data_IF_984174897832
#
_entry.id   IF_984174897832
#
_cell.length_a   1.000
_cell.length_b   1.000
_cell.length_c   1.000
_cell.angle_alpha   90.00
_cell.angle_beta   90.00
_cell.angle_gamma   90.00
#
_symmetry.space_group_name_H-M   'P 1'
#
loop_
_entity.id
_entity.type
_entity.pdbx_description
1 polymer ?
#
# COMPACT_ATOMS: atom_id res chain seq x y z
N UNK A 1 52.79 6.59 25.90
CA UNK A 1 52.76 6.52 24.84
C UNK A 1 51.58 5.47 24.85
N UNK A 2 50.72 6.68 24.08
CA UNK A 2 49.29 5.90 24.28
C UNK A 2 48.86 6.00 22.90
N UNK A 3 48.90 4.61 22.61
CA UNK A 3 48.35 3.88 20.90
C UNK A 3 46.79 4.08 21.05
N UNK A 4 46.21 4.63 20.26
CA UNK A 4 44.50 5.28 19.70
C UNK A 4 44.50 4.09 18.73
N UNK A 5 43.74 3.30 18.97
CA UNK A 5 43.18 2.29 18.21
C UNK A 5 42.18 2.89 17.72
N UNK A 6 42.34 3.46 15.83
CA UNK A 6 41.30 4.08 15.13
C UNK A 6 39.96 2.82 14.98
N UNK A 7 39.25 2.88 15.52
CA UNK A 7 38.04 1.59 14.49
C UNK A 7 37.66 2.37 13.33
N UNK A 8 37.48 1.17 12.13
CA UNK A 8 37.62 1.55 11.10
C UNK A 8 35.39 1.32 11.07
N UNK A 9 35.40 2.75 10.63
CA UNK A 9 33.81 2.55 10.36
C UNK A 9 33.54 1.53 8.56
N UNK A 10 32.79 0.62 9.22
CA UNK A 10 32.19 -0.01 8.29
C UNK A 10 30.75 0.61 7.63
N UNK A 11 31.53 1.28 6.49
CA UNK A 11 30.21 1.74 5.40
C UNK A 11 29.60 0.15 4.67
N UNK A 12 28.70 -0.05 5.81
CA UNK A 12 28.17 -1.35 4.44
C UNK A 12 27.65 -0.28 3.50
N UNK A 13 27.49 -0.45 2.17
CA UNK A 13 27.76 -0.13 1.11
C UNK A 13 26.32 -1.01 0.83
N UNK A 14 24.57 -0.21 1.05
CA UNK A 14 23.77 -0.67 0.51
C UNK A 14 23.98 -1.10 -1.65
N UNK A 15 24.48 -2.17 -1.58
CA UNK A 15 25.19 -2.20 -3.17
C UNK A 15 23.08 -3.03 -3.54
N UNK A 16 22.57 -2.31 -4.29
CA UNK A 16 21.37 -2.75 -5.29
C UNK A 16 21.70 -4.14 -5.63
N UNK A 17 21.15 -5.23 -5.84
CA UNK A 17 20.87 -6.90 -6.12
C UNK A 17 19.87 -6.28 -7.69
N UNK A 18 21.49 -6.68 -8.36
CA UNK A 18 20.85 -6.16 -9.73
C UNK A 18 19.90 -7.42 -10.47
N UNK A 19 17.98 -6.93 -10.38
CA UNK A 19 17.95 -8.32 -10.52
C UNK A 19 17.59 -7.95 -12.28
N UNK A 20 17.98 -8.72 -12.72
CA UNK A 20 18.22 -8.85 -14.22
C UNK A 20 16.51 -8.44 -14.96
N UNK A 21 16.64 -7.31 -15.19
CA UNK A 21 15.16 -6.52 -15.94
C UNK A 21 15.60 -7.61 -17.42
N UNK A 22 15.36 -8.39 -17.46
CA UNK A 22 14.53 -9.02 -19.10
C UNK A 22 13.10 -8.08 -19.08
N UNK A 23 12.96 -7.61 -20.21
CA UNK A 23 12.09 -7.17 -20.90
C UNK A 23 10.64 -7.25 -20.58
N UNK A 24 9.98 -6.97 -19.50
CA UNK A 24 8.44 -6.87 -19.28
C UNK A 24 8.14 -5.80 -19.48
N UNK A 25 6.84 -5.57 -19.03
CA UNK A 25 6.02 -4.15 -19.41
C UNK A 25 6.10 -3.56 -17.79
N UNK A 26 6.27 -2.70 -17.70
CA UNK A 26 6.69 -1.69 -16.56
C UNK A 26 5.76 -2.21 -15.52
N UNK A 27 5.88 -2.67 -14.52
CA UNK A 27 4.59 -3.17 -13.44
C UNK A 27 3.91 -1.95 -13.36
N UNK A 28 4.32 -0.52 -13.40
CA UNK A 28 3.12 0.44 -13.59
C UNK A 28 2.21 0.43 -13.99
N UNK A 29 2.34 0.07 -15.27
CA UNK A 29 1.32 0.14 -16.55
C UNK A 29 -0.08 -0.85 -16.08
N UNK A 30 0.55 -2.06 -15.79
CA UNK A 30 -0.73 -2.74 -15.42
C UNK A 30 -0.82 -2.30 -14.12
N UNK A 31 -0.95 -1.69 -13.50
CA UNK A 31 -1.17 -1.06 -11.82
C UNK A 31 -2.13 -0.19 -12.26
N UNK A 32 -1.38 0.99 -13.05
CA UNK A 32 -3.01 2.04 -13.39
C UNK A 32 -3.78 1.57 -13.77
N UNK A 33 -3.57 0.42 -14.90
CA UNK A 33 -4.71 0.17 -15.93
C UNK A 33 -5.42 -0.58 -14.73
N UNK A 34 -5.47 -1.28 -14.08
CA UNK A 34 -6.31 -1.97 -12.89
C UNK A 34 -6.98 -0.86 -12.16
N UNK A 35 -6.05 0.10 -11.55
CA UNK A 35 -6.80 0.93 -10.78
C UNK A 35 -7.88 1.78 -11.42
N UNK A 36 -7.79 1.70 -12.99
CA UNK A 36 -8.73 2.81 -13.82
C UNK A 36 -9.65 2.70 -14.04
N UNK A 37 -9.47 0.92 -14.35
CA UNK A 37 -10.91 0.42 -14.32
C UNK A 37 -11.85 0.36 -13.13
N UNK A 38 -11.25 -0.36 -11.93
CA UNK A 38 -11.69 -0.37 -10.26
C UNK A 38 -12.49 0.86 -9.95
N UNK A 39 -12.29 2.32 -10.67
CA UNK A 39 -12.86 3.46 -9.89
C UNK A 39 -14.47 3.26 -9.60
N UNK A 40 -14.69 3.06 -10.81
CA UNK A 40 -16.27 3.42 -10.82
C UNK A 40 -16.69 1.97 -9.93
N UNK A 41 -16.35 1.27 -9.80
CA UNK A 41 -16.68 0.15 -8.39
C UNK A 41 -16.08 0.17 -7.07
N UNK A 42 -14.60 0.91 -6.97
CA UNK A 42 -13.76 0.58 -5.84
C UNK A 42 -14.51 1.14 -4.54
N UNK A 43 -15.62 1.82 -4.44
CA UNK A 43 -16.48 2.27 -2.99
C UNK A 43 -17.20 1.21 -2.56
N UNK A 44 -17.88 0.35 -3.39
CA UNK A 44 -19.08 -0.49 -2.93
C UNK A 44 -18.30 -2.09 -2.33
N UNK A 45 -16.88 -1.99 -2.40
CA UNK A 45 -15.84 -2.94 -1.61
C UNK A 45 -14.76 -3.02 -1.24
N UNK A 46 -14.53 -1.09 -1.07
CA UNK A 46 -13.02 -1.11 -0.27
C UNK A 46 -13.23 -0.62 1.10
N UNK A 47 -14.33 -1.69 1.96
CA UNK A 47 -14.27 -2.14 3.37
C UNK A 47 -12.97 -1.79 4.26
N UNK A 48 -12.22 -3.05 3.71
CA UNK A 48 -11.42 -2.46 4.62
C UNK A 48 -9.75 -1.53 4.22
N UNK A 49 -10.06 -1.23 3.19
CA UNK A 49 -9.35 -0.02 3.14
C UNK A 49 -9.53 0.51 3.82
N UNK A 50 -10.86 1.37 3.98
CA UNK A 50 -11.45 2.46 4.90
C UNK A 50 -10.94 1.76 6.35
N UNK A 51 -11.80 1.24 7.03
CA UNK A 51 -11.29 0.52 8.57
C UNK A 51 -9.71 0.67 8.44
N UNK A 52 -8.99 0.61 7.64
CA UNK A 52 -7.13 0.63 8.05
C UNK A 52 -7.20 2.08 7.57
N UNK A 53 -7.45 2.66 6.53
CA UNK A 53 -7.82 4.38 6.62
C UNK A 53 -8.20 5.21 7.85
N UNK A 54 -9.05 4.74 8.34
CA UNK A 54 -9.76 5.35 9.75
C UNK A 54 -8.34 4.90 10.99
N UNK A 55 -7.99 4.23 11.12
CA UNK A 55 -7.30 3.32 12.28
C UNK A 55 -6.07 4.67 11.83
N UNK A 56 -5.68 4.40 10.38
CA UNK A 56 -3.96 5.35 10.64
C UNK A 56 -5.11 6.96 10.44
N UNK A 57 -5.43 7.57 10.18
CA UNK A 57 -5.95 8.94 10.75
C UNK A 57 -6.27 8.97 11.62
N UNK A 58 -6.79 8.07 12.60
CA UNK A 58 -6.87 8.59 14.31
C UNK A 58 -4.99 8.61 14.78
N UNK A 59 -4.06 7.85 14.18
CA UNK A 59 -2.43 8.11 14.37
C UNK A 59 -2.33 9.30 13.94
N UNK A 60 -2.82 9.65 12.85
CA UNK A 60 -2.37 10.70 12.31
C UNK A 60 -2.72 12.24 13.78
N UNK A 61 -4.50 12.20 14.06
CA UNK A 61 -4.88 12.68 15.27
C UNK A 61 -3.83 13.26 16.38
N UNK A 62 -3.50 11.81 16.60
CA UNK A 62 -2.37 11.80 18.01
C UNK A 62 -1.40 12.05 18.43
N UNK A 63 -0.60 12.30 16.65
CA UNK A 63 0.66 12.74 16.67
C UNK A 63 0.90 14.08 15.36
N UNK A 64 0.02 14.35 14.95
CA UNK A 64 0.32 15.94 13.92
C UNK A 64 -0.35 17.17 15.11
N UNK A 65 0.69 17.60 15.42
CA UNK A 65 0.23 19.14 16.18
C UNK A 65 0.33 20.30 14.54
N UNK A 66 -0.86 20.89 14.12
CA UNK A 66 -1.31 21.66 13.43
C UNK A 66 -0.32 21.76 12.01
N UNK A 67 -0.65 20.52 10.95
CA UNK A 67 0.24 20.78 10.02
C UNK A 67 -0.18 21.37 8.76
N UNK A 68 0.88 21.96 7.87
CA UNK A 68 0.04 22.95 7.48
C UNK A 68 -0.08 22.37 5.93
N UNK A 69 0.74 21.45 5.53
CA UNK A 69 0.63 20.97 4.08
C UNK A 69 1.08 18.59 4.08
N UNK A 70 -0.25 18.51 3.87
CA UNK A 70 -0.09 17.13 3.91
C UNK A 70 -0.41 16.38 2.40
N UNK A 71 0.44 15.20 2.42
CA UNK A 71 0.04 14.54 0.94
C UNK A 71 -0.20 13.06 1.22
N UNK A 72 -1.27 13.05 0.54
CA UNK A 72 -2.01 11.04 0.74
C UNK A 72 -1.56 10.71 -0.42
N UNK A 73 -0.99 9.93 -0.37
CA UNK A 73 -0.15 8.97 -1.66
C UNK A 73 -0.92 7.27 -1.89
N UNK A 74 -1.32 7.48 -3.15
CA UNK A 74 -2.66 6.74 -3.42
C UNK A 74 -3.89 6.70 -2.86
N UNK A 75 -4.10 8.26 -2.65
CA UNK A 75 -5.43 8.66 -2.12
C UNK A 75 -7.03 7.77 -2.79
N UNK A 76 -6.50 7.00 -4.54
CA UNK A 76 -7.98 6.52 -4.87
C UNK A 76 -9.07 7.34 -5.03
N UNK A 77 -10.23 7.38 -4.29
CA UNK A 77 -10.96 7.71 -4.62
C UNK A 77 -11.60 8.84 -4.01
N UNK A 78 -10.66 9.58 -2.60
CA UNK A 78 -10.11 10.71 -2.03
C UNK A 78 -11.19 10.44 -0.68
N UNK A 79 -11.51 9.40 -0.86
CA UNK A 79 -12.81 9.04 0.89
C UNK A 79 -11.36 9.64 2.31
N UNK A 80 -10.75 9.01 2.13
CA UNK A 80 -9.48 9.32 3.44
C UNK A 80 -8.76 10.80 3.05
N UNK A 81 -8.63 11.13 2.13
CA UNK A 81 -7.79 12.41 1.70
C UNK A 81 -8.70 13.65 2.32
N UNK A 82 -10.46 13.12 1.67
CA UNK A 82 -11.42 14.43 1.93
C UNK A 82 -11.66 14.55 3.92
N UNK A 83 -11.69 13.54 4.72
CA UNK A 83 -11.82 13.39 6.16
C UNK A 83 -10.27 14.21 6.39
N UNK A 84 -9.01 14.09 5.67
CA UNK A 84 -7.85 14.80 6.26
C UNK A 84 -7.52 16.18 6.13
N UNK A 85 -8.66 16.44 4.84
CA UNK A 85 -9.05 18.23 4.46
C UNK A 85 -10.27 18.75 5.56
N UNK A 86 -11.17 18.14 5.77
CA UNK A 86 -12.37 18.33 6.98
C UNK A 86 -11.61 18.62 8.14
N UNK A 87 -11.00 17.73 8.91
CA UNK A 87 -10.31 17.44 10.30
C UNK A 87 -8.79 18.58 10.06
N UNK A 88 -8.24 18.89 9.01
CA UNK A 88 -7.24 19.56 9.13
C UNK A 88 -7.58 20.81 8.33
N UNK A 89 -8.42 21.65 8.75
CA UNK A 89 -9.18 22.39 7.83
C UNK A 89 -8.16 23.86 7.48
N UNK A 90 -6.92 23.93 8.58
CA UNK A 90 -5.79 24.88 7.94
C UNK A 90 -4.91 24.13 7.09
N UNK A 91 -4.91 23.29 6.98
CA UNK A 91 -3.76 22.43 6.24
C UNK A 91 -4.21 22.61 4.27
N UNK A 92 -2.94 22.38 3.80
CA UNK A 92 -3.59 22.59 2.20
C UNK A 92 -3.05 20.75 1.94
N UNK A 93 -4.18 20.23 1.55
CA UNK A 93 -4.19 18.54 1.18
C UNK A 93 -4.14 18.33 -0.15
N UNK A 94 -2.86 17.28 -0.42
CA UNK A 94 -3.25 16.83 -1.57
C UNK A 94 -3.24 15.57 -1.69
N UNK A 95 -4.40 15.55 -2.65
CA UNK A 95 -4.28 13.60 -2.78
C UNK A 95 -3.47 13.48 -4.14
N UNK A 96 -2.97 12.22 -4.24
CA UNK A 96 -1.92 11.76 -4.92
C UNK A 96 -2.54 10.69 -5.28
N UNK A 97 -2.33 10.30 -6.85
CA UNK A 97 -2.61 8.81 -7.82
C UNK A 97 -2.20 8.50 -8.82
N UNK A 98 -1.70 7.24 -9.35
CA UNK A 98 -1.04 6.92 -10.89
C UNK A 98 -2.42 6.71 -11.43
N UNK A 99 -3.10 6.45 -11.16
CA UNK A 99 -4.64 6.28 -11.80
C UNK A 99 -5.52 7.49 -12.08
N UNK A 100 -5.65 8.14 -13.25
CA UNK A 100 -6.05 9.52 -13.86
C UNK A 100 -7.96 9.24 -13.26
N UNK A 101 -8.48 7.70 -13.53
CA UNK A 101 -10.15 7.52 -13.41
C UNK A 101 -10.28 7.88 -11.83
N UNK A 102 -9.24 7.73 -11.20
CA UNK A 102 -9.34 7.83 -9.51
C UNK A 102 -9.52 9.27 -9.26
N UNK A 103 -8.77 9.73 -9.64
CA UNK A 103 -8.25 10.93 -9.15
C UNK A 103 -9.65 12.13 -10.42
N UNK A 104 -10.13 11.97 -11.69
CA UNK A 104 -11.40 12.22 -11.95
C UNK A 104 -12.50 11.90 -10.95
N UNK A 105 -12.70 10.49 -10.98
CA UNK A 105 -13.47 10.44 -9.92
C UNK A 105 -13.68 10.96 -8.07
N UNK A 106 -12.22 11.30 -7.64
CA UNK A 106 -12.22 12.08 -6.70
C UNK A 106 -12.76 13.46 -6.33
N UNK A 107 -12.24 14.30 -7.54
CA UNK A 107 -12.43 15.40 -8.22
C UNK A 107 -14.08 15.80 -8.56
N UNK A 108 -14.33 14.82 -8.49
CA UNK A 108 -16.17 14.67 -8.66
C UNK A 108 -16.90 14.49 -7.85
N UNK A 109 -16.15 13.87 -6.35
CA UNK A 109 -17.21 13.96 -5.69
C UNK A 109 -16.52 15.24 -4.13
N UNK A 110 -15.58 15.98 -4.51
CA UNK A 110 -14.90 16.46 -3.00
C UNK A 110 -14.76 17.80 -3.35
N UNK A 111 -15.71 18.32 -4.01
CA UNK A 111 -15.90 19.85 -4.99
C UNK A 111 -15.89 21.13 -3.68
N UNK A 112 -16.49 20.49 -2.57
CA UNK A 112 -16.88 21.78 -1.34
C UNK A 112 -15.40 22.08 -0.82
N UNK A 113 -14.52 21.31 -0.48
CA UNK A 113 -13.53 21.12 -0.12
C UNK A 113 -12.07 22.02 -0.46
N UNK A 114 -12.47 23.76 0.01
CA UNK A 114 -11.32 24.43 -0.87
C UNK A 114 -9.82 24.61 -0.27
N UNK A 115 -9.81 24.09 0.97
CA UNK A 115 -8.15 23.29 1.07
C UNK A 115 -7.78 21.67 0.54
N UNK A 116 -8.25 21.39 -0.10
CA UNK A 116 -8.04 20.04 -1.01
C UNK A 116 -7.69 20.16 -2.14
N UNK A 117 -6.76 19.55 -2.97
CA UNK A 117 -6.80 19.47 -4.54
C UNK A 117 -6.11 17.91 -4.47
N UNK A 118 -5.94 17.32 -6.13
CA UNK A 118 -5.87 15.95 -6.27
C UNK A 118 -5.03 16.18 -7.76
N UNK A 119 -3.65 15.17 -7.74
CA UNK A 119 -3.47 15.43 -8.70
C UNK A 119 -2.74 14.01 -9.55
N UNK A 120 -2.90 13.36 -10.58
CA UNK A 120 -1.99 12.11 -11.22
C UNK A 120 -0.75 12.64 -10.83
N UNK A 121 -0.38 11.26 -10.51
CA UNK A 121 1.32 11.12 -10.07
C UNK A 121 1.55 10.07 -9.46
N UNK A 122 3.22 9.64 -10.52
CA UNK A 122 3.67 8.56 -9.73
C UNK A 122 4.45 8.46 -8.47
N UNK A 123 4.42 7.85 -7.62
CA UNK A 123 4.72 7.94 -5.97
C UNK A 123 6.34 7.84 -6.17
N UNK A 124 6.81 7.26 -7.26
CA UNK A 124 8.80 6.93 -7.30
C UNK A 124 8.75 8.22 -7.76
N UNK A 125 8.00 9.35 -8.46
CA UNK A 125 8.52 10.57 -9.03
C UNK A 125 7.48 11.93 -8.42
N UNK A 126 7.86 12.02 -7.36
CA UNK A 126 6.78 13.05 -6.57
C UNK A 126 6.72 14.03 -7.62
N UNK A 127 5.68 15.11 -8.25
CA UNK A 127 5.98 16.48 -8.50
C UNK A 127 6.24 17.54 -6.96
N UNK A 128 6.89 17.26 -5.81
CA UNK A 128 7.28 18.02 -4.91
C UNK A 128 8.08 18.96 -4.30
N UNK A 129 7.62 19.82 -4.14
CA UNK A 129 9.43 20.34 -3.89
C UNK A 129 10.10 19.83 -2.78
N UNK A 130 11.21 20.06 -2.54
CA UNK A 130 12.06 19.25 -1.00
C UNK A 130 11.64 20.10 0.23
N UNK A 131 11.51 19.39 0.94
CA UNK A 131 11.40 19.76 2.35
C UNK A 131 9.99 20.84 2.70
N UNK A 132 9.29 20.61 1.72
CA UNK A 132 7.95 21.14 1.73
C UNK A 132 6.51 20.33 2.22
N UNK A 133 6.82 19.27 2.63
CA UNK A 133 5.22 18.39 3.42
C UNK A 133 5.74 18.10 4.63
N UNK A 134 4.35 18.92 5.88
CA UNK A 134 4.44 18.47 7.39
C UNK A 134 4.51 16.77 6.94
N UNK A 135 3.53 16.34 6.14
CA UNK A 135 2.98 15.08 6.72
C UNK A 135 2.94 14.43 4.97
N UNK A 136 3.62 13.00 5.17
CA UNK A 136 3.11 12.50 3.46
C UNK A 136 2.26 10.99 4.40
N UNK A 137 1.02 11.21 3.99
CA UNK A 137 0.22 9.98 4.28
C UNK A 137 -0.15 8.54 3.25
N UNK A 138 -0.11 7.60 3.55
CA UNK A 138 -0.23 6.28 2.72
C UNK A 138 -0.97 5.40 3.34
N UNK A 139 -2.35 5.37 2.85
CA UNK A 139 -2.94 3.96 3.12
C UNK A 139 -2.86 2.31 1.92
N UNK A 140 -2.52 1.61 2.99
CA UNK A 140 -2.58 0.26 1.38
C UNK A 140 -1.97 0.43 -0.17
N UNK A 141 -1.11 1.54 -0.25
CA UNK A 141 -0.35 1.88 -1.60
C UNK A 141 0.82 1.49 -1.66
N UNK A 142 1.85 1.06 -0.93
CA UNK A 142 2.75 1.05 -0.67
C UNK A 142 3.54 -0.20 -1.45
N UNK A 143 2.78 -1.17 -0.80
CA UNK A 143 2.64 -2.62 -1.70
C UNK A 143 3.02 -2.80 -3.20
N UNK A 144 2.06 -1.50 -3.67
CA UNK A 144 2.51 -1.17 -5.02
C UNK A 144 3.52 -1.19 -5.78
N UNK A 145 4.17 0.14 -5.03
CA UNK A 145 5.37 0.30 -5.50
C UNK A 145 6.52 -0.63 -6.17
N UNK A 146 6.95 -0.22 -7.24
CA UNK A 146 7.81 -1.24 -7.96
C UNK A 146 9.23 -1.69 -7.25
N UNK A 147 9.25 -0.27 -6.32
CA UNK A 147 10.39 0.03 -5.72
C UNK A 147 10.49 0.88 -4.87
N UNK A 148 9.91 0.12 -3.74
CA UNK A 148 10.17 0.36 -2.28
C UNK A 148 11.02 1.43 -1.83
N UNK A 149 12.06 1.35 -1.98
CA UNK A 149 12.73 2.65 -1.84
C UNK A 149 13.31 3.75 -2.55
N UNK A 150 12.87 3.31 -4.08
CA UNK A 150 12.51 4.59 -4.38
C UNK A 150 11.77 5.30 -4.27
N UNK A 151 10.47 5.00 -3.94
CA UNK A 151 9.22 5.93 -2.70
C UNK A 151 9.45 6.20 -2.05
N UNK A 152 10.52 5.81 -0.75
CA UNK A 152 10.54 5.98 0.23
C UNK A 152 11.84 7.33 0.04
N UNK A 153 12.54 7.15 -0.12
CA UNK A 153 13.68 7.98 -0.96
C UNK A 153 12.98 9.88 -1.61
N UNK A 154 11.84 9.30 -2.37
CA UNK A 154 11.11 10.39 -2.58
C UNK A 154 10.35 11.08 -1.91
N UNK A 155 9.62 10.39 -0.54
CA UNK A 155 8.95 10.73 0.33
C UNK A 155 10.09 11.63 1.70
N UNK A 156 11.19 11.15 1.63
CA UNK A 156 12.00 11.33 2.76
C UNK A 156 12.39 13.01 2.20
N UNK A 157 12.80 13.18 0.72
CA UNK A 157 12.62 14.39 0.21
C UNK A 157 12.00 15.29 0.23
N UNK A 158 10.55 15.02 -0.04
CA UNK A 158 9.66 16.14 0.26
C UNK A 158 8.90 16.31 1.22
N UNK A 159 9.62 15.53 2.37
CA UNK A 159 9.60 15.99 3.63
C UNK A 159 9.98 16.81 4.64
N UNK A 160 10.03 17.91 5.13
CA UNK A 160 10.52 18.86 6.18
C UNK A 160 11.41 17.82 7.00
N UNK A 161 12.68 19.09 7.36
CA UNK A 161 13.04 17.97 8.66
C UNK A 161 11.98 18.05 10.06
N UNK A 162 12.05 16.98 10.53
CA UNK A 162 10.80 16.75 11.59
C UNK A 162 9.31 16.58 11.04
N UNK A 163 9.49 16.55 9.43
CA UNK A 163 8.01 15.67 9.00
C UNK A 163 7.73 14.37 9.67
N UNK A 164 6.73 14.42 9.19
CA UNK A 164 5.84 12.98 9.23
C UNK A 164 5.52 11.82 8.18
N UNK A 165 6.32 10.39 8.37
CA UNK A 165 5.51 9.47 7.16
C UNK A 165 4.53 8.44 8.20
N UNK A 166 3.25 8.75 7.58
CA UNK A 166 2.16 7.46 8.22
C UNK A 166 1.70 6.79 7.35
N UNK A 167 1.40 5.73 7.60
CA UNK A 167 1.55 4.14 6.22
C UNK A 167 1.01 3.28 6.80
N UNK A 168 -0.07 2.67 6.04
CA UNK A 168 -0.28 1.11 6.50
C UNK A 168 0.08 0.33 4.97
N UNK A 169 0.51 -0.75 5.07
CA UNK A 169 1.09 -1.39 4.05
C UNK A 169 0.59 -3.27 4.80
N UNK A 170 0.51 -4.11 3.45
CA UNK A 170 0.42 -5.61 3.49
C UNK A 170 1.60 -6.28 4.26
N UNK A 171 1.56 -7.05 4.99
CA UNK A 171 2.07 -8.00 5.33
C UNK A 171 1.78 -9.29 4.38
N UNK A 172 3.56 -10.64 4.70
CA UNK A 172 3.37 -11.73 4.00
C UNK A 172 2.09 -12.78 4.49
N UNK A 173 1.72 -12.04 5.27
CA UNK A 173 0.24 -13.06 5.97
C UNK A 173 -1.06 -12.54 5.51
N UNK A 174 -0.69 -11.74 4.43
CA UNK A 174 -1.89 -11.38 4.14
C UNK A 174 -2.60 -12.71 2.36
N UNK A 175 -3.83 -12.69 2.75
CA UNK A 175 -4.31 -13.80 1.60
C UNK A 175 -3.43 -15.42 1.88
N UNK A 176 -3.39 -15.40 3.20
CA UNK A 176 -2.48 -17.21 3.14
C UNK A 176 -3.45 -17.92 2.67
N UNK A 177 -4.99 -17.84 3.45
CA UNK A 177 -5.73 -19.09 2.93
C UNK A 177 -5.97 -19.38 0.88
N UNK A 178 -5.94 -18.09 0.68
CA UNK A 178 -5.92 -18.14 -0.96
C UNK A 178 -4.39 -18.94 -1.51
N UNK A 179 -3.75 -18.35 -0.95
CA UNK A 179 -2.10 -18.76 -1.38
C UNK A 179 -2.03 -20.42 -1.28
N UNK A 180 -2.61 -21.04 -0.06
CA UNK A 180 -2.53 -21.80 0.33
C UNK A 180 -2.94 -23.15 -0.44
N UNK A 181 -4.30 -22.51 -0.75
CA UNK A 181 -5.30 -23.31 -1.78
C UNK A 181 -4.77 -23.42 -2.83
N UNK A 182 -4.26 -22.54 -3.60
CA UNK A 182 -4.04 -22.16 -5.10
C UNK A 182 -2.60 -23.19 -4.94
N UNK A 183 -1.45 -23.14 -4.06
CA UNK A 183 -0.72 -24.03 -4.02
C UNK A 183 -0.92 -25.38 -4.20
N UNK A 184 -2.11 -25.96 -4.02
CA UNK A 184 -2.77 -27.72 -4.39
C UNK A 184 -2.98 -27.77 -5.47
N UNK A 185 -2.95 -26.71 -6.05
CA UNK A 185 -3.65 -26.94 -7.24
C UNK A 185 -2.40 -26.72 -8.44
N UNK A 186 -2.12 -25.53 -8.45
CA UNK A 186 -0.77 -25.61 -9.58
C UNK A 186 0.53 -24.65 -8.65
N UNK A 187 1.58 -24.68 -9.72
CA UNK A 187 2.85 -23.98 -9.11
C UNK A 187 3.11 -22.69 -9.19
N UNK A 188 1.60 -21.45 -9.58
CA UNK A 188 2.12 -20.45 -9.81
C UNK A 188 1.95 -19.27 -9.24
N UNK A 189 2.30 -18.58 -8.85
CA UNK A 189 1.57 -17.45 -7.94
C UNK A 189 0.32 -16.97 -8.19
N UNK A 190 -0.54 -17.04 -7.06
CA UNK A 190 -1.76 -16.51 -7.27
C UNK A 190 -1.64 -14.80 -6.36
N UNK A 191 -1.01 -14.86 -5.55
CA UNK A 191 -1.24 -13.80 -4.99
C UNK A 191 -0.10 -13.35 -4.47
N UNK A 192 0.61 -12.01 -4.71
CA UNK A 192 1.39 -10.89 -4.63
C UNK A 192 2.38 -11.06 -3.31
N UNK A 193 3.73 -10.99 -3.41
CA UNK A 193 4.24 -11.19 -2.32
C UNK A 193 4.55 -9.79 -1.99
N UNK A 194 4.19 -10.03 -0.54
CA UNK A 194 4.38 -7.99 0.10
C UNK A 194 6.13 -8.52 1.13
N UNK A 195 6.29 -7.27 1.13
CA UNK A 195 7.24 -7.15 2.02
C UNK A 195 7.13 -7.54 4.07
N UNK A 196 8.34 -8.44 4.38
CA UNK A 196 7.88 -9.02 5.37
C UNK A 196 8.41 -7.29 6.61
N UNK A 197 8.44 -7.71 7.83
CA UNK A 197 8.63 -6.64 8.75
C UNK A 197 9.74 -6.26 8.70
N UNK A 198 10.84 -6.96 8.79
CA UNK A 198 12.30 -6.95 8.78
C UNK A 198 12.62 -6.32 8.13
N UNK A 199 12.34 -6.66 6.32
CA UNK A 199 12.49 -6.07 5.02
C UNK A 199 12.34 -4.69 5.33
N UNK A 200 11.01 -4.40 5.41
CA UNK A 200 10.75 -3.17 5.40
C UNK A 200 10.87 -2.09 6.34
N UNK A 201 11.73 -2.38 7.54
CA UNK A 201 12.27 -1.83 8.67
C UNK A 201 13.73 -1.28 8.06
N UNK A 202 14.61 -1.97 7.35
CA UNK A 202 15.79 -2.19 6.80
C UNK A 202 15.66 -1.12 5.78
N UNK A 203 14.36 -1.02 4.56
CA UNK A 203 13.98 -0.21 3.33
C UNK A 203 13.91 1.47 4.31
N UNK A 204 13.55 1.52 5.33
CA UNK A 204 12.93 2.66 6.02
C UNK A 204 14.45 3.39 6.64
N UNK A 205 15.09 2.90 7.10
CA UNK A 205 16.61 3.08 7.79
C UNK A 205 17.22 3.66 6.50
N UNK A 206 17.36 2.71 5.67
CA UNK A 206 18.23 2.74 4.45
C UNK A 206 17.57 4.71 3.98
N UNK A 207 16.31 4.33 3.57
CA UNK A 207 15.66 5.98 3.73
C UNK A 207 16.06 6.97 4.16
N UNK A 208 16.77 7.13 5.72
CA UNK A 208 17.02 7.63 6.47
C UNK A 208 15.68 7.99 7.65
N UNK A 209 14.47 7.15 7.34
CA UNK A 209 13.14 7.30 8.45
C UNK A 209 13.50 6.86 9.61
N UNK A 210 13.41 7.62 11.01
CA UNK A 210 13.10 7.24 12.27
C UNK A 210 11.79 6.84 12.66
N UNK A 211 11.97 5.48 12.85
CA UNK A 211 10.17 4.59 13.07
C UNK A 211 9.94 5.03 14.57
N UNK A 212 8.51 5.56 14.76
CA UNK A 212 8.51 6.00 16.05
C UNK A 212 7.62 4.90 16.60
N UNK A 213 6.84 4.68 15.55
CA UNK A 213 6.15 3.27 16.15
C UNK A 213 5.69 2.41 14.66
N UNK A 214 5.39 1.17 15.65
CA UNK A 214 5.46 0.02 13.96
C UNK A 214 4.07 -0.77 14.93
N UNK A 215 3.11 -1.17 14.42
CA UNK A 215 1.98 -2.18 14.57
C UNK A 215 1.97 -3.20 13.65
N UNK A 216 1.28 -4.32 13.62
CA UNK A 216 0.94 -5.58 13.32
C UNK A 216 -0.26 -6.13 13.64
N UNK A 217 -1.02 -5.84 12.52
CA UNK A 217 -2.63 -5.94 12.86
C UNK A 217 -3.11 -6.92 12.11
N UNK A 218 -3.67 -7.76 11.96
CA UNK A 218 -4.70 -9.39 11.70
C UNK A 218 -6.35 -8.32 11.45
N UNK A 219 -6.68 -8.12 9.74
CA UNK A 219 -7.81 -7.82 9.48
C UNK A 219 -8.54 -9.37 9.00
N UNK A 220 -9.75 -9.84 9.35
CA UNK A 220 -10.71 -10.65 8.56
C UNK A 220 -11.75 -10.10 8.10
N UNK A 221 -11.70 -11.08 6.28
CA UNK A 221 -12.91 -10.43 5.86
C UNK A 221 -13.64 -11.87 5.74
N UNK A 222 -14.52 -11.55 5.69
CA UNK A 222 -15.26 -13.20 5.73
C UNK A 222 -16.65 -12.94 4.38
N UNK A 223 -16.44 -14.06 3.68
CA UNK A 223 -17.56 -14.53 2.31
C UNK A 223 -18.08 -16.47 2.45
N UNK A 224 -18.80 -15.60 1.46
CA UNK A 224 -19.98 -17.62 1.42
C UNK A 224 -18.93 -18.31 0.27
N UNK A 225 -18.19 -17.92 -0.69
CA UNK A 225 -17.66 -18.73 -1.58
C UNK A 225 -15.98 -17.63 -1.85
N UNK A 226 -15.17 -18.73 -2.50
CA UNK A 226 -13.60 -18.15 -2.49
C UNK A 226 -13.86 -17.35 -4.13
N UNK A 227 -15.55 -17.55 -5.06
CA UNK A 227 -15.39 -16.19 -5.94
C UNK A 227 -16.01 -14.96 -5.54
N UNK A 228 -16.50 -15.03 -4.16
CA UNK A 228 -16.83 -13.95 -3.64
C UNK A 228 -15.32 -12.95 -3.65
N UNK A 229 -14.75 -13.30 -2.73
CA UNK A 229 -13.24 -13.32 -2.21
C UNK A 229 -12.52 -12.41 -3.93
N UNK A 230 -12.63 -13.41 -4.67
CA UNK A 230 -12.04 -12.81 -6.32
C UNK A 230 -12.52 -11.91 -6.96
N UNK A 231 -14.05 -11.61 -6.67
CA UNK A 231 -14.23 -11.01 -7.39
C UNK A 231 -14.07 -9.19 -6.57
N UNK A 232 -14.45 -9.64 -5.15
CA UNK A 232 -13.88 -8.08 -4.11
C UNK A 232 -12.52 -8.15 -4.70
N UNK A 233 -11.65 -8.92 -4.49
CA UNK A 233 -9.97 -8.54 -5.20
C UNK A 233 -9.89 -7.77 -6.69
N UNK A 234 -10.78 -8.35 -7.33
CA UNK A 234 -11.19 -7.65 -8.84
C UNK A 234 -11.40 -6.29 -8.66
N UNK A 235 -12.72 -5.78 -8.69
CA UNK A 235 -13.13 -4.67 -8.45
C UNK A 235 -12.53 -3.94 -7.57
N UNK A 236 -11.42 -4.43 -6.50
CA UNK A 236 -10.68 -3.18 -5.74
C UNK A 236 -9.26 -2.85 -6.75
N UNK A 237 -9.46 -3.70 -8.44
CA UNK A 237 -8.25 -3.62 -8.73
C UNK A 237 -6.61 -4.07 -8.27
N UNK A 238 -6.98 -4.91 -7.09
CA UNK A 238 -5.93 -5.73 -6.74
C UNK A 238 -5.75 -6.89 -7.31
N UNK A 239 -5.03 -7.10 -8.45
CA UNK A 239 -4.56 -7.81 -9.41
C UNK A 239 -2.98 -8.33 -8.99
N UNK A 240 -2.79 -9.77 -9.84
CA UNK A 240 -1.62 -10.31 -9.49
C UNK A 240 -0.71 -9.73 -10.37
N UNK A 241 0.22 -9.13 -9.75
CA UNK A 241 1.53 -8.40 -10.55
C UNK A 241 2.78 -9.62 -10.85
N UNK A 242 2.81 -11.15 -9.82
CA UNK A 242 3.56 -11.86 -10.23
C UNK A 242 4.03 -12.03 -11.59
N UNK A 243 5.75 -11.97 -12.24
CA UNK A 243 5.69 -12.30 -13.54
C UNK A 243 5.38 -14.12 -13.86
N UNK A 244 5.05 -14.53 -12.40
CA UNK A 244 5.40 -16.69 -12.36
C UNK A 244 3.72 -16.80 -12.28
N UNK A 245 2.37 -15.69 -12.76
CA UNK A 245 1.53 -15.85 -12.36
C UNK A 245 1.22 -16.59 -13.94
N UNK A 246 0.03 -17.28 -13.31
CA UNK A 246 -0.64 -18.07 -14.81
C UNK A 246 -1.40 -16.81 -15.80
N UNK A 247 -0.61 -16.58 -17.14
CA UNK A 247 -1.21 -15.55 -17.86
C UNK A 247 -2.25 -16.04 -18.73
N UNK A 248 -2.55 -17.66 -18.60
CA UNK A 248 -3.57 -18.27 -19.27
C UNK A 248 -5.03 -18.10 -17.86
N UNK A 249 -6.80 -17.93 -18.67
CA UNK A 249 -7.84 -17.94 -17.91
C UNK A 249 -7.48 -19.47 -17.00
N UNK A 250 -7.56 -19.44 -15.76
CA UNK A 250 -7.86 -20.49 -15.12
C UNK A 250 -9.41 -21.28 -15.57
N UNK A 251 -9.23 -22.32 -15.37
CA UNK A 251 -10.08 -23.09 -15.88
C UNK A 251 -11.09 -23.34 -15.26
N UNK A 252 -12.33 -23.49 -15.79
CA UNK A 252 -13.63 -24.06 -14.12
C UNK A 252 -13.45 -25.27 -13.37
N UNK A 253 -12.61 -26.06 -13.34
CA UNK A 253 -11.90 -27.19 -13.13
C UNK A 253 -11.37 -26.02 -11.84
N UNK A 254 -10.02 -25.71 -12.15
CA UNK A 254 -8.74 -25.19 -11.26
C UNK A 254 -10.02 -24.63 -10.18
N UNK A 255 -11.18 -23.69 -10.39
CA UNK A 255 -12.13 -23.09 -9.71
C UNK A 255 -12.95 -23.93 -8.81
N UNK A 256 -13.22 -25.10 -9.36
CA UNK A 256 -14.15 -26.21 -8.87
C UNK A 256 -12.92 -26.53 -7.23
N UNK A 257 -11.67 -26.84 -7.84
CA UNK A 257 -10.69 -27.39 -6.77
C UNK A 257 -10.84 -26.52 -5.78
N UNK A 258 -10.50 -24.79 -6.25
CA UNK A 258 -10.11 -24.19 -5.62
C UNK A 258 -11.14 -23.99 -4.36
N UNK A 259 -12.33 -23.97 -4.70
CA UNK A 259 -13.50 -23.65 -3.74
C UNK A 259 -13.34 -25.13 -2.42
N UNK A 260 -13.02 -26.29 -3.03
CA UNK A 260 -13.03 -27.14 -2.43
C UNK A 260 -11.84 -26.99 -0.93
N UNK A 261 -10.44 -26.68 -1.73
CA UNK A 261 -9.14 -26.53 -0.92
C UNK A 261 -9.53 -25.51 0.16
N UNK A 262 -10.23 -24.37 -0.37
CA UNK A 262 -10.92 -22.80 0.51
C UNK A 262 -11.60 -23.11 1.68
N UNK A 263 -12.44 -24.23 1.24
CA UNK A 263 -13.95 -24.89 2.39
C UNK A 263 -12.57 -25.31 3.45
N UNK A 264 -11.54 -26.07 3.40
CA UNK A 264 -11.11 -26.58 4.63
C UNK A 264 -10.73 -25.34 6.03
N UNK A 265 -10.99 -23.64 5.52
CA UNK A 265 -10.86 -22.78 6.25
C UNK A 265 -12.01 -22.29 6.65
N UNK A 266 -13.39 -22.92 6.74
CA UNK A 266 -14.40 -22.09 6.95
C UNK A 266 -14.36 -21.99 8.48
N UNK A 267 -15.42 -21.29 8.92
CA UNK A 267 -15.69 -20.85 10.53
C UNK A 267 -16.55 -21.71 11.04
N UNK A 268 -17.06 -21.73 11.76
CA UNK A 268 -17.84 -22.02 13.01
C UNK A 268 -19.35 -21.47 12.03
N UNK A 269 -19.49 -20.74 11.66
CA UNK A 269 -20.59 -19.63 10.38
C UNK A 269 -21.03 -19.93 9.06
N UNK A 270 -19.88 -21.38 9.16
CA UNK A 270 -19.89 -21.85 7.56
C UNK A 270 -19.06 -20.36 6.30
N UNK A 271 -18.46 -19.51 7.09
CA UNK A 271 -17.86 -18.38 6.31
C UNK A 271 -16.32 -18.54 6.05
N UNK A 272 -16.03 -18.54 5.27
CA UNK A 272 -14.39 -17.83 4.29
C UNK A 272 -14.16 -17.18 4.50
N UNK A 273 -13.05 -17.16 6.00
CA UNK A 273 -12.00 -15.81 5.94
C UNK A 273 -11.12 -15.74 5.00
N UNK A 274 -10.86 -14.48 4.66
CA UNK A 274 -9.16 -13.74 4.21
C UNK A 274 -8.60 -13.14 5.12
N UNK A 275 -7.41 -12.98 5.38
CA UNK A 275 -6.51 -12.59 6.35
C UNK A 275 -5.80 -11.66 5.52
N UNK A 276 -6.01 -10.38 6.45
CA UNK A 276 -5.18 -9.60 6.01
C UNK A 276 -4.01 -8.89 7.00
N UNK A 277 -2.68 -9.08 7.25
CA UNK A 277 -1.97 -8.75 8.22
C UNK A 277 -1.46 -7.30 7.41
N UNK A 278 -1.71 -6.31 8.47
CA UNK A 278 -1.74 -4.90 7.79
C UNK A 278 -0.61 -4.68 9.03
N UNK A 279 0.22 -3.71 8.59
CA UNK A 279 1.56 -2.77 8.85
C UNK A 279 1.16 -1.70 9.31
N UNK A 280 0.97 -1.04 10.44
CA UNK A 280 1.02 0.34 10.61
C UNK A 280 2.35 1.02 11.35
N UNK A 281 2.57 1.94 9.98
CA UNK A 281 4.09 2.68 10.88
C UNK A 281 3.81 4.20 10.90
N UNK A 282 4.72 4.41 11.32
CA UNK A 282 4.48 5.94 11.83
C UNK A 282 6.33 5.81 12.30
N UNK A 283 7.00 7.06 11.46
CA UNK A 283 8.16 7.82 11.15
C UNK A 283 8.37 8.89 11.25
N UNK A 284 9.64 9.57 11.02
CA UNK A 284 9.95 10.27 11.21
C UNK A 284 11.06 10.71 10.35
N UNK A 285 11.55 11.83 8.85
CA UNK A 285 12.72 12.81 8.60
C UNK A 285 13.38 13.12 10.13
#
# INVERSE_FOLDING_TARGET
MIVRVKRPWVLLACYPRRKNVILGLDPRISITRSFNRAAKSYNQVNFLQLEVGYRLFCWLKDFADHPKKIADLGCGTGIITAKLAQDFPQSRVLGIDIAENMIEYARSCFTKEKNLNFITADADSLPLENENLDIAFSNLMLQWSPNLKTTLTALWRALKPGGKLIFSTLGPGSLNELRNAWAKIDHYKHVNNFVDREQLTEELMCAQFKILKFETVYHYRLFDTVLDLMHELKKLGANNLNELRNKNLSSKKSFKQLQIFYDKYRDKNNKLPASFEIYYVYATK
#
